data_IF_279101456602
#
_entry.id   IF_279101456602
#
_cell.length_a   1.000
_cell.length_b   1.000
_cell.length_c   1.000
_cell.angle_alpha   90.00
_cell.angle_beta   90.00
_cell.angle_gamma   90.00
#
_symmetry.space_group_name_H-M   'P 1'
#
loop_
_entity.id
_entity.type
_entity.pdbx_description
1 polymer ?
#
# COMPACT_ATOMS: atom_id res chain seq x y z
N UNK A 1 5.31 -9.27 13.44
CA UNK A 1 4.10 -9.29 14.66
C UNK A 1 3.51 -8.06 14.67
N UNK A 2 2.48 -7.72 15.63
CA UNK A 2 1.68 -6.36 15.66
C UNK A 2 2.00 -5.63 16.87
N UNK A 3 3.48 -5.95 17.28
CA UNK A 3 4.36 -5.27 18.47
C UNK A 3 4.39 -3.74 17.88
N UNK A 4 4.14 -2.71 18.77
CA UNK A 4 4.19 -1.80 18.46
C UNK A 4 5.42 -0.90 19.92
N UNK A 5 6.16 -1.82 20.54
CA UNK A 5 6.84 -1.26 21.71
C UNK A 5 7.86 -0.32 20.95
N UNK A 6 7.88 0.73 22.08
CA UNK A 6 9.39 1.12 21.89
C UNK A 6 10.54 1.34 22.38
N UNK A 7 11.74 0.78 21.89
CA UNK A 7 13.00 0.29 21.93
C UNK A 7 13.84 1.20 22.54
N UNK A 8 14.59 1.65 23.54
CA UNK A 8 15.61 2.63 22.90
C UNK A 8 16.81 2.35 22.45
N UNK A 9 17.12 1.17 22.63
CA UNK A 9 18.27 0.47 21.53
C UNK A 9 17.84 0.84 20.39
N UNK A 10 16.70 1.25 19.30
CA UNK A 10 16.46 1.37 18.32
C UNK A 10 16.35 2.68 17.95
N UNK A 11 16.22 3.27 18.75
CA UNK A 11 15.78 4.60 18.86
C UNK A 11 17.65 5.52 18.76
N UNK A 12 18.22 5.20 19.51
CA UNK A 12 19.40 5.80 20.15
C UNK A 12 20.11 6.09 18.27
N UNK A 13 20.41 5.14 17.60
CA UNK A 13 20.90 4.85 16.76
C UNK A 13 20.53 5.80 15.36
N UNK A 14 19.22 6.40 15.51
CA UNK A 14 18.66 6.96 14.89
C UNK A 14 19.09 8.32 15.04
N UNK A 15 19.21 8.48 16.55
CA UNK A 15 19.69 10.36 16.73
C UNK A 15 20.90 10.25 16.58
N UNK A 16 21.83 9.40 16.91
CA UNK A 16 23.12 9.38 16.41
C UNK A 16 23.12 9.70 15.09
N UNK A 17 22.24 9.24 14.23
CA UNK A 17 22.46 8.99 12.51
C UNK A 17 21.99 10.87 12.54
N UNK A 18 20.57 11.64 12.83
CA UNK A 18 20.26 13.05 12.73
C UNK A 18 21.68 13.48 13.66
N UNK A 19 22.24 13.82 14.38
CA UNK A 19 23.17 14.45 14.62
C UNK A 19 24.11 14.49 14.04
N UNK A 20 24.58 13.70 13.35
CA UNK A 20 25.76 13.15 12.62
C UNK A 20 25.53 14.14 11.09
N UNK A 21 24.72 13.67 10.52
CA UNK A 21 23.72 14.05 9.23
C UNK A 21 23.42 15.42 9.08
N UNK A 22 22.78 15.50 10.59
CA UNK A 22 22.12 17.18 10.67
C UNK A 22 22.55 18.05 11.93
N UNK A 23 24.04 18.41 11.86
CA UNK A 23 24.49 18.92 13.20
C UNK A 23 23.84 20.23 13.65
N UNK A 24 22.63 20.55 12.96
CA UNK A 24 21.84 21.82 13.48
C UNK A 24 20.70 21.65 14.48
N UNK A 25 20.37 20.19 14.01
CA UNK A 25 19.07 19.62 14.67
C UNK A 25 19.32 19.55 16.21
N UNK A 26 18.38 20.15 16.83
CA UNK A 26 18.12 19.92 18.20
C UNK A 26 17.70 18.45 18.31
N UNK A 27 18.05 17.56 19.26
CA UNK A 27 17.78 16.40 19.41
C UNK A 27 17.24 16.29 20.75
N UNK A 28 17.77 17.21 21.77
CA UNK A 28 17.19 17.25 23.13
C UNK A 28 16.11 16.85 23.88
N UNK A 29 15.10 17.08 22.67
CA UNK A 29 13.85 16.74 22.61
C UNK A 29 13.34 15.57 21.69
N UNK A 30 12.98 14.53 21.82
CA UNK A 30 12.56 13.60 20.92
C UNK A 30 11.69 12.65 21.27
N UNK A 31 10.37 12.82 20.66
CA UNK A 31 9.26 11.97 20.62
C UNK A 31 9.28 10.59 20.11
N UNK A 32 9.46 9.64 20.14
CA UNK A 32 9.55 8.50 19.58
C UNK A 32 8.02 7.84 19.34
N UNK A 33 7.64 7.06 18.13
CA UNK A 33 6.65 6.68 17.95
C UNK A 33 6.67 5.33 16.86
N UNK A 34 5.92 4.22 17.34
CA UNK A 34 5.84 3.24 16.07
C UNK A 34 4.75 2.94 15.89
N UNK A 35 4.88 2.46 14.33
CA UNK A 35 3.77 2.37 13.68
C UNK A 35 3.72 0.99 12.55
N UNK A 36 2.27 0.64 12.53
CA UNK A 36 2.27 -0.56 11.65
C UNK A 36 2.39 -0.77 10.45
N UNK A 37 2.80 -1.42 9.83
CA UNK A 37 3.43 -1.67 7.92
C UNK A 37 2.41 -2.60 7.74
N UNK A 38 1.53 -2.47 6.27
CA UNK A 38 0.96 -3.62 5.56
C UNK A 38 1.65 -4.60 4.70
N UNK A 39 2.30 -5.26 5.52
CA UNK A 39 3.27 -6.52 4.76
C UNK A 39 2.47 -7.60 4.38
N UNK A 40 3.23 -7.92 3.48
CA UNK A 40 2.17 -9.23 2.87
C UNK A 40 3.67 -10.28 2.43
N UNK A 41 3.24 -11.51 3.01
CA UNK A 41 4.23 -12.28 3.14
C UNK A 41 5.74 -12.50 1.73
N UNK A 42 4.65 -12.04 0.97
CA UNK A 42 5.89 -12.14 -0.69
C UNK A 42 6.47 -10.70 -0.43
N UNK A 43 6.01 -10.13 0.18
CA UNK A 43 6.72 -8.87 0.11
C UNK A 43 6.41 -7.54 -1.06
N UNK A 44 5.65 -8.25 -1.42
CA UNK A 44 4.74 -7.75 -3.06
C UNK A 44 3.66 -7.03 -2.56
N UNK A 45 2.75 -5.77 -3.49
CA UNK A 45 1.94 -5.43 -2.96
C UNK A 45 0.40 -5.96 -3.96
N UNK A 46 -0.67 -6.21 -2.97
CA UNK A 46 -1.80 -6.77 -4.20
C UNK A 46 -2.72 -6.17 -4.95
N UNK A 47 -2.11 -6.15 -5.53
CA UNK A 47 -3.37 -4.93 -6.69
C UNK A 47 -3.92 -6.26 -7.44
N UNK A 48 -5.31 -6.08 -7.41
CA UNK A 48 -6.15 -6.80 -8.45
C UNK A 48 -7.75 -7.26 -8.19
N UNK A 49 -8.12 -7.66 -8.79
CA UNK A 49 -10.01 -8.22 -8.77
C UNK A 49 -10.34 -9.40 -7.48
N UNK A 50 -10.64 -8.37 -6.30
CA UNK A 50 -11.09 -9.98 -5.32
C UNK A 50 -11.57 -10.64 -5.69
N UNK A 51 -11.94 -11.93 -4.49
CA UNK A 51 -12.94 -12.88 -4.65
C UNK A 51 -14.39 -12.33 -5.56
N UNK A 52 -14.88 -11.57 -4.63
CA UNK A 52 -16.63 -11.31 -5.38
C UNK A 52 -16.41 -10.29 -6.15
N UNK A 53 -17.55 -9.66 -7.04
CA UNK A 53 -17.64 -8.96 -7.70
C UNK A 53 -17.16 -8.19 -6.97
N UNK A 54 -16.62 -6.68 -8.39
CA UNK A 54 -16.55 -5.14 -7.91
C UNK A 54 -16.12 -4.79 -6.56
N UNK A 55 -15.31 -5.95 -6.21
CA UNK A 55 -14.49 -5.62 -5.41
C UNK A 55 -12.97 -5.87 -5.83
N UNK A 56 -12.10 -4.51 -5.43
CA UNK A 56 -10.71 -5.08 -6.15
C UNK A 56 -9.65 -4.35 -4.97
N UNK A 57 -8.71 -5.05 -4.58
CA UNK A 57 -7.69 -4.74 -3.97
C UNK A 57 -6.39 -3.70 -4.20
N UNK A 58 -5.55 -2.72 -3.75
CA UNK A 58 -4.77 -1.96 -3.94
C UNK A 58 -3.90 -2.10 -2.76
N UNK A 59 -3.54 -2.86 -1.75
CA UNK A 59 -3.17 -3.16 -0.82
C UNK A 59 -1.46 -3.80 -0.62
N UNK A 60 -0.96 -3.91 0.46
CA UNK A 60 0.14 -4.14 1.17
C UNK A 60 1.37 -4.02 0.80
N UNK A 61 1.54 -2.48 0.43
CA UNK A 61 2.59 -1.75 -0.15
C UNK A 61 4.13 -1.90 0.67
N UNK A 62 3.73 -2.62 2.22
CA UNK A 62 4.76 -2.54 2.99
C UNK A 62 5.76 -0.88 3.06
N UNK A 63 6.87 -0.78 3.07
CA UNK A 63 7.12 0.27 3.32
C UNK A 63 7.36 1.05 2.10
N UNK A 64 7.07 0.68 0.90
CA UNK A 64 7.51 1.40 -0.28
C UNK A 64 5.89 1.92 -1.31
N UNK A 65 5.19 2.04 -0.21
CA UNK A 65 3.98 2.82 -0.59
C UNK A 65 3.96 3.85 -1.52
N UNK A 66 4.47 4.66 -0.70
CA UNK A 66 4.68 6.26 -1.14
C UNK A 66 5.58 5.59 -3.03
N UNK A 67 6.52 5.15 -2.97
CA UNK A 67 7.62 5.10 -3.90
C UNK A 67 6.44 4.34 -4.92
N UNK A 68 5.74 3.16 -4.92
CA UNK A 68 4.84 2.11 -5.58
C UNK A 68 3.38 3.24 -6.06
N UNK A 69 3.02 4.54 -5.50
CA UNK A 69 1.42 4.69 -5.69
C UNK A 69 1.26 4.74 -6.67
N UNK A 70 2.46 5.48 -7.35
CA UNK A 70 1.73 5.85 -8.75
C UNK A 70 1.28 4.18 -9.93
N UNK A 71 2.37 2.93 -9.71
CA UNK A 71 2.37 2.39 -10.47
C UNK A 71 1.46 1.78 -10.33
N UNK A 72 1.10 1.45 -9.00
CA UNK A 72 -0.28 0.46 -8.86
C UNK A 72 -1.51 1.41 -8.38
N UNK A 73 -2.03 2.35 -8.23
CA UNK A 73 -2.94 3.16 -9.10
C UNK A 73 -3.16 2.78 -10.26
N UNK A 74 -2.23 2.56 -11.34
CA UNK A 74 -2.72 2.65 -12.93
C UNK A 74 -2.96 1.64 -13.00
N UNK A 75 -2.41 0.38 -12.17
CA UNK A 75 -2.45 -0.89 -12.41
C UNK A 75 -3.93 -1.32 -11.72
N UNK A 76 -4.38 -0.83 -11.10
CA UNK A 76 -5.74 -1.17 -10.38
C UNK A 76 -6.89 -0.30 -11.03
N UNK A 77 -6.68 0.70 -11.83
CA UNK A 77 -7.41 1.62 -12.90
C UNK A 77 -7.63 0.45 -13.76
N UNK A 78 -6.11 -0.10 -14.47
CA UNK A 78 -6.68 -1.18 -15.64
C UNK A 78 -7.42 -2.36 -15.17
N UNK A 79 -7.46 -2.55 -14.19
CA UNK A 79 -8.02 -3.91 -14.09
C UNK A 79 -9.35 -3.90 -13.45
N UNK A 80 -9.96 -2.27 -13.21
CA UNK A 80 -11.29 -1.89 -12.77
C UNK A 80 -12.22 -1.80 -14.61
N UNK A 81 -11.26 -1.09 -15.20
CA UNK A 81 -11.91 -0.58 -16.59
C UNK A 81 -12.26 -1.90 -17.12
N UNK A 82 -11.14 -2.77 -17.27
CA UNK A 82 -11.39 -4.21 -17.83
C UNK A 82 -13.06 -5.01 -17.43
N UNK A 83 -12.89 -4.82 -15.98
CA UNK A 83 -14.08 -5.33 -15.23
C UNK A 83 -15.28 -4.15 -15.70
N UNK A 84 -15.26 -3.38 -15.75
CA UNK A 84 -16.78 -2.66 -16.76
C UNK A 84 -16.58 -2.88 -17.86
N UNK A 85 -15.80 -3.24 -18.72
CA UNK A 85 -16.29 -3.73 -20.29
C UNK A 85 -16.52 -5.51 -20.44
N UNK A 86 -15.87 -6.12 -19.58
CA UNK A 86 -16.50 -7.10 -19.34
C UNK A 86 -18.29 -7.62 -18.93
N UNK A 87 -18.38 -6.76 -18.13
CA UNK A 87 -19.89 -6.17 -17.30
C UNK A 87 -20.90 -5.59 -18.69
N UNK A 88 -20.75 -4.82 -19.28
CA UNK A 88 -21.02 -4.21 -20.45
C UNK A 88 -21.08 -5.22 -21.90
N UNK A 89 -20.18 -6.03 -22.07
CA UNK A 89 -20.26 -6.75 -23.54
C UNK A 89 -21.10 -8.03 -22.89
N UNK A 90 -21.26 -8.45 -21.56
CA UNK A 90 -22.02 -9.56 -21.10
C UNK A 90 -23.42 -9.21 -21.37
N UNK A 91 -23.76 -8.04 -20.48
CA UNK A 91 -25.30 -7.73 -20.82
C UNK A 91 -25.49 -6.80 -22.23
N UNK A 92 -24.56 -6.63 -23.16
CA UNK A 92 -25.10 -6.21 -24.72
C UNK A 92 -25.33 -7.61 -25.05
N UNK A 93 -24.90 -9.13 -25.29
CA UNK A 93 -25.23 -10.26 -25.74
C UNK A 93 -26.02 -10.89 -25.41
N UNK A 94 -26.47 -10.28 -23.73
CA UNK A 94 -27.92 -11.19 -23.02
C UNK A 94 -28.90 -10.48 -23.59
N UNK A 95 -29.32 -9.00 -24.25
CA UNK A 95 -30.09 -8.26 -24.88
C UNK A 95 -30.40 -9.16 -26.46
N UNK A 96 -29.43 -9.23 -27.12
CA UNK A 96 -29.16 -9.83 -28.21
C UNK A 96 -30.01 -11.02 -28.23
N UNK A 97 -29.98 -12.49 -27.24
CA UNK A 97 -30.66 -13.44 -27.53
C UNK A 97 -32.39 -13.33 -26.85
N UNK A 98 -32.88 -11.99 -27.06
CA UNK A 98 -34.54 -12.27 -26.61
C UNK A 98 -34.56 -11.17 -27.66
N UNK A 99 -33.86 -10.47 -28.97
CA UNK A 99 -34.66 -9.83 -29.73
C UNK A 99 -35.05 -10.72 -31.15
#
# INVERSE_FOLDING_TARGET
GMNRDIRANRIQPLIKWVEQCFPNINTRSVVSWAGLRPMMPNMMPRVGRGKKANVFYNTGHGHLGWTLSAVTADMVSQVISESAQETSLAAGSARTKFA
#
